data_IF_216934388997
#
_entry.id   IF_216934388997
#
_cell.length_a   1.000
_cell.length_b   1.000
_cell.length_c   1.000
_cell.angle_alpha   90.00
_cell.angle_beta   90.00
_cell.angle_gamma   90.00
#
_symmetry.space_group_name_H-M   'P 1'
#
loop_
_entity.id
_entity.type
_entity.pdbx_description
1 polymer ?
#
# COMPACT_ATOMS: atom_id res chain seq x y z
N UNK A 1 -25.96 -30.84 -35.22
CA UNK A 1 -26.08 -28.92 -34.51
C UNK A 1 -25.27 -29.40 -32.75
N UNK A 2 -25.71 -30.71 -32.51
CA UNK A 2 -25.84 -30.80 -30.63
C UNK A 2 -24.43 -30.63 -30.54
N UNK A 3 -23.34 -31.89 -31.50
CA UNK A 3 -21.61 -31.90 -30.84
C UNK A 3 -21.00 -30.21 -31.21
N UNK A 4 -21.61 -29.62 -32.12
CA UNK A 4 -21.22 -28.37 -32.29
C UNK A 4 -21.24 -27.31 -31.42
N UNK A 5 -22.60 -27.31 -30.57
CA UNK A 5 -22.64 -26.43 -29.71
C UNK A 5 -22.25 -26.73 -28.15
N UNK A 6 -22.21 -28.30 -27.72
CA UNK A 6 -21.25 -28.72 -26.87
C UNK A 6 -19.94 -28.22 -26.61
N UNK A 7 -19.06 -28.49 -28.21
CA UNK A 7 -17.72 -27.66 -28.10
C UNK A 7 -17.65 -26.55 -27.84
N UNK A 8 -18.23 -25.65 -28.43
CA UNK A 8 -18.14 -24.44 -28.25
C UNK A 8 -18.52 -24.14 -27.00
N UNK A 9 -19.56 -24.80 -26.22
CA UNK A 9 -20.03 -24.31 -24.50
C UNK A 9 -18.58 -24.62 -23.53
N UNK A 10 -17.59 -26.33 -24.05
CA UNK A 10 -16.98 -26.61 -24.06
C UNK A 10 -15.41 -25.34 -23.83
N UNK A 11 -15.42 -24.80 -24.61
CA UNK A 11 -14.56 -23.57 -25.48
C UNK A 11 -14.89 -22.45 -24.71
N UNK A 12 -15.97 -22.15 -24.64
CA UNK A 12 -16.51 -21.51 -23.19
C UNK A 12 -16.27 -21.12 -22.08
N UNK A 13 -16.74 -22.48 -21.75
CA UNK A 13 -16.12 -22.73 -20.03
C UNK A 13 -14.84 -22.51 -19.82
N UNK A 14 -14.11 -23.09 -20.55
CA UNK A 14 -12.44 -23.01 -20.16
C UNK A 14 -11.98 -21.73 -20.31
N UNK A 15 -12.36 -20.73 -21.08
CA UNK A 15 -12.28 -19.75 -21.17
C UNK A 15 -12.26 -18.48 -19.86
N UNK A 16 -13.60 -19.40 -19.69
CA UNK A 16 -14.05 -18.47 -18.40
C UNK A 16 -13.62 -18.64 -16.91
N UNK A 17 -12.91 -19.87 -16.89
CA UNK A 17 -12.16 -20.42 -15.86
C UNK A 17 -11.02 -19.76 -15.75
N UNK A 18 -9.95 -19.58 -17.06
CA UNK A 18 -8.90 -19.18 -17.29
C UNK A 18 -8.72 -17.77 -17.00
N UNK A 19 -10.09 -16.82 -17.15
CA UNK A 19 -10.19 -15.38 -16.75
C UNK A 19 -10.33 -15.18 -15.18
N UNK A 20 -10.66 -16.45 -14.27
CA UNK A 20 -10.54 -15.95 -13.14
C UNK A 20 -9.62 -16.45 -12.26
N UNK A 21 -8.48 -17.62 -13.58
CA UNK A 21 -7.15 -17.73 -12.23
C UNK A 21 -6.54 -16.81 -12.91
N UNK A 22 -6.64 -15.89 -13.70
CA UNK A 22 -5.85 -14.41 -13.98
C UNK A 22 -6.12 -13.28 -13.22
N UNK A 23 -6.70 -13.30 -12.15
CA UNK A 23 -7.19 -12.36 -11.16
C UNK A 23 -5.86 -12.42 -9.95
N UNK A 24 -4.63 -11.85 -10.96
CA UNK A 24 -3.66 -11.51 -10.12
C UNK A 24 -4.20 -10.13 -9.11
N UNK A 25 -4.76 -10.84 -8.23
CA UNK A 25 -4.81 -9.45 -6.60
C UNK A 25 -3.88 -9.03 -6.56
N UNK A 26 -3.28 -7.52 -6.99
CA UNK A 26 -1.78 -7.10 -7.02
C UNK A 26 -1.92 -6.58 -5.23
N UNK A 27 -0.43 -7.52 -4.69
CA UNK A 27 -0.40 -7.80 -3.32
C UNK A 27 -0.83 -6.50 -2.53
N UNK A 28 -2.08 -6.74 -1.47
CA UNK A 28 -2.24 -5.95 -0.64
C UNK A 28 -1.21 -5.30 0.28
N UNK A 29 -1.41 -4.09 -0.26
CA UNK A 29 0.16 -3.98 1.08
C UNK A 29 -0.74 -3.82 2.65
N UNK A 30 0.11 -4.58 3.57
CA UNK A 30 0.25 -5.30 4.96
C UNK A 30 1.16 -4.60 5.69
N UNK A 31 1.10 -3.81 6.75
CA UNK A 31 1.88 -3.58 7.71
C UNK A 31 2.95 -4.57 7.77
N UNK A 32 4.57 -4.22 7.77
CA UNK A 32 5.73 -4.92 7.91
C UNK A 32 6.24 -4.76 9.32
N UNK A 33 5.73 -4.10 10.18
CA UNK A 33 5.95 -4.37 11.70
C UNK A 33 5.64 -3.42 12.37
N UNK A 34 6.57 -3.30 13.80
CA UNK A 34 6.43 -1.91 14.60
C UNK A 34 7.56 -1.69 15.12
N UNK A 35 7.74 -0.78 15.34
CA UNK A 35 8.78 0.18 15.99
C UNK A 35 8.16 0.91 17.35
N UNK A 36 8.80 1.19 18.52
CA UNK A 36 8.34 1.22 19.84
C UNK A 36 8.81 2.59 20.23
N UNK A 37 8.17 3.72 20.12
CA UNK A 37 9.09 5.35 20.53
C UNK A 37 9.36 5.82 21.60
N UNK A 38 10.81 5.85 20.99
CA UNK A 38 11.72 6.46 22.16
C UNK A 38 11.63 8.15 22.23
N UNK A 39 11.81 8.47 23.82
CA UNK A 39 11.73 9.95 24.05
C UNK A 39 13.49 10.55 23.40
N UNK A 40 13.16 11.34 22.28
CA UNK A 40 13.94 12.22 21.78
C UNK A 40 15.17 12.51 22.80
N UNK A 41 16.40 12.57 21.96
CA UNK A 41 17.83 13.64 22.85
C UNK A 41 16.86 14.97 22.58
N UNK A 42 17.57 15.82 23.73
CA UNK A 42 17.04 17.06 24.43
C UNK A 42 17.68 17.82 22.52
N UNK A 43 16.77 18.75 21.98
CA UNK A 43 16.84 19.35 20.89
C UNK A 43 16.36 18.66 19.44
N UNK A 44 16.44 16.76 19.40
CA UNK A 44 16.81 16.39 18.43
C UNK A 44 15.46 16.26 17.97
N UNK A 45 14.03 16.85 18.43
CA UNK A 45 12.90 16.31 17.89
C UNK A 45 12.41 17.63 17.06
N UNK A 46 12.48 17.88 15.96
CA UNK A 46 11.86 19.13 15.16
C UNK A 46 10.57 18.78 15.22
N UNK A 47 9.84 20.12 15.39
CA UNK A 47 7.57 19.74 15.64
C UNK A 47 8.03 20.96 14.43
N UNK A 48 8.39 21.84 13.45
CA UNK A 48 8.11 22.46 12.55
C UNK A 48 7.87 21.81 11.67
N UNK A 49 6.49 22.58 10.61
CA UNK A 49 6.17 21.82 9.68
C UNK A 49 4.93 20.95 9.59
N UNK A 50 4.11 20.87 10.94
CA UNK A 50 3.04 20.02 11.68
C UNK A 50 3.85 18.72 12.33
N UNK A 51 4.94 18.75 12.51
CA UNK A 51 5.43 17.28 12.61
C UNK A 51 5.98 16.93 14.37
N UNK A 52 5.27 15.80 14.54
CA UNK A 52 5.41 15.37 16.25
C UNK A 52 6.49 14.21 16.31
N UNK A 53 6.74 14.54 17.55
CA UNK A 53 7.47 13.68 18.53
C UNK A 53 7.19 12.21 18.72
N UNK A 54 7.88 11.17 18.60
CA UNK A 54 7.06 9.88 18.82
C UNK A 54 7.31 10.09 20.53
N UNK A 55 5.94 9.34 20.53
CA UNK A 55 5.47 9.30 22.13
C UNK A 55 6.06 8.09 22.77
N UNK A 56 7.05 8.27 24.07
CA UNK A 56 7.66 7.10 24.76
C UNK A 56 6.71 5.86 24.92
N UNK A 57 7.50 4.76 24.67
CA UNK A 57 6.48 3.68 25.11
C UNK A 57 5.53 3.51 23.76
N UNK A 58 5.10 3.94 23.02
CA UNK A 58 4.01 3.63 21.73
C UNK A 58 4.69 3.06 20.81
N UNK A 59 3.53 2.01 20.40
CA UNK A 59 4.05 1.46 18.83
C UNK A 59 3.72 2.18 17.89
N UNK A 60 4.49 2.47 16.77
CA UNK A 60 4.42 2.65 15.54
C UNK A 60 4.57 1.71 14.54
N UNK A 61 3.03 1.28 13.92
CA UNK A 61 3.12 0.63 12.63
C UNK A 61 4.03 1.25 11.36
N UNK A 62 5.30 0.21 11.08
CA UNK A 62 5.85 -0.05 9.68
C UNK A 62 5.54 -0.06 8.30
N UNK A 63 5.89 0.61 7.62
CA UNK A 63 5.40 -0.26 6.28
C UNK A 63 6.88 -0.26 5.61
N UNK A 64 6.56 -1.19 4.56
CA UNK A 64 7.72 -1.18 3.13
C UNK A 64 7.21 -1.14 2.01
N UNK A 65 5.59 -0.78 1.58
CA UNK A 65 5.02 -0.89 0.74
C UNK A 65 3.82 0.74 0.80
N UNK A 66 3.06 1.20 -0.16
CA UNK A 66 2.31 1.64 -0.43
C UNK A 66 1.13 1.15 -1.06
N UNK A 67 0.17 1.44 -1.19
CA UNK A 67 -1.31 1.25 -1.98
C UNK A 67 -0.82 1.38 -3.20
N UNK A 68 -1.80 0.71 -4.09
CA UNK A 68 -1.75 0.45 -5.36
C UNK A 68 -1.72 1.82 -6.17
N UNK A 69 -0.66 2.06 -7.15
CA UNK A 69 -0.87 3.40 -8.25
C UNK A 69 -1.60 3.07 -9.20
N UNK A 70 -2.49 3.96 -9.32
CA UNK A 70 -3.61 4.36 -10.43
C UNK A 70 -3.29 5.87 -10.90
N UNK A 71 -4.10 5.93 -12.58
CA UNK A 71 -4.69 6.87 -13.20
C UNK A 71 -5.13 8.24 -12.21
N UNK A 72 -5.23 8.07 -10.94
CA UNK A 72 -6.24 8.71 -9.68
C UNK A 72 -5.80 8.27 -8.12
N UNK A 73 -4.69 7.91 -8.42
CA UNK A 73 -3.86 7.22 -7.17
C UNK A 73 -4.16 8.86 -5.90
N UNK A 74 -5.13 8.29 -4.82
CA UNK A 74 -5.53 8.84 -3.58
C UNK A 74 -4.43 9.13 -3.06
N UNK A 75 -4.23 10.33 -2.17
CA UNK A 75 -2.89 10.21 -0.95
C UNK A 75 -3.46 11.35 -0.11
N UNK A 76 -2.40 11.55 1.20
CA UNK A 76 -2.67 12.81 1.99
C UNK A 76 -1.32 13.41 1.60
N UNK A 77 -1.58 14.81 1.12
CA UNK A 77 -0.84 15.95 0.78
C UNK A 77 -0.02 16.62 2.60
N UNK A 78 1.49 16.44 2.51
CA UNK A 78 1.71 16.92 3.96
C UNK A 78 2.45 18.23 3.87
N UNK A 79 2.82 19.10 4.71
CA UNK A 79 3.54 20.33 4.20
C UNK A 79 4.94 20.01 5.33
N UNK A 80 6.07 20.58 4.09
CA UNK A 80 7.26 19.84 5.09
C UNK A 80 9.00 20.75 3.98
N UNK A 81 9.68 21.06 4.92
CA UNK A 81 10.82 22.23 4.45
C UNK A 81 11.72 21.14 3.76
N UNK A 82 12.46 21.80 2.47
CA UNK A 82 13.82 21.23 2.59
C UNK A 82 15.16 21.90 1.44
N UNK A 83 14.89 23.23 2.71
CA UNK A 83 15.73 24.34 2.37
C UNK A 83 17.20 23.34 2.85
N UNK A 84 18.31 23.83 2.07
CA UNK A 84 19.48 23.63 2.97
C UNK A 84 20.11 24.67 3.73
N UNK A 85 20.29 23.24 5.20
CA UNK A 85 20.85 24.40 6.27
C UNK A 85 22.02 25.07 6.12
N UNK A 86 22.26 26.57 6.02
CA UNK A 86 22.96 27.38 5.56
C UNK A 86 23.61 27.32 6.78
#
# INVERSE_FOLDING_TARGET
MKTFGLKASLLLMVILFFTDFLNVEGQVCHPSGKIRGKKPPPGECNQGNDSDCCKEGKLYTTYKCSPTVSSHTKAYLTLNGFEKDV
#
